data_IF_509147853884
#
_entry.id   IF_509147853884
#
_cell.length_a   1.000
_cell.length_b   1.000
_cell.length_c   1.000
_cell.angle_alpha   90.00
_cell.angle_beta   90.00
_cell.angle_gamma   90.00
#
_symmetry.space_group_name_H-M   'P 1'
#
loop_
_entity.id
_entity.type
_entity.pdbx_description
1 polymer ?
#
# COMPACT_ATOMS: atom_id res chain seq x y z
N UNK A 1 27.95 19.98 -12.36
CA UNK A 1 27.35 19.70 -13.62
C UNK A 1 28.60 19.29 -14.88
N UNK A 2 29.35 20.48 -15.29
CA UNK A 2 30.51 19.82 -16.14
C UNK A 2 31.35 18.58 -16.28
N UNK A 3 31.44 18.34 -14.56
CA UNK A 3 32.69 16.95 -14.68
C UNK A 3 31.67 15.71 -14.56
N UNK A 4 30.12 16.07 -14.38
CA UNK A 4 29.78 14.99 -14.63
C UNK A 4 28.87 14.93 -16.11
N UNK A 5 28.91 15.63 -16.68
CA UNK A 5 28.87 15.45 -18.40
C UNK A 5 29.97 15.13 -18.61
N UNK A 6 31.20 15.32 -18.83
CA UNK A 6 32.21 15.14 -19.14
C UNK A 6 32.53 13.66 -18.89
N UNK A 7 31.70 12.98 -18.09
CA UNK A 7 32.24 11.56 -17.15
C UNK A 7 31.24 10.92 -17.94
N UNK A 8 29.85 11.08 -18.00
CA UNK A 8 28.97 10.76 -18.99
C UNK A 8 29.10 10.42 -20.60
N UNK A 9 29.85 11.32 -20.60
CA UNK A 9 30.53 11.46 -22.40
C UNK A 9 31.80 10.24 -22.65
N UNK A 10 32.50 10.42 -21.61
CA UNK A 10 33.98 9.76 -21.44
C UNK A 10 33.49 8.13 -21.48
N UNK A 11 32.50 7.81 -20.26
CA UNK A 11 32.14 6.30 -20.18
C UNK A 11 30.74 6.10 -21.23
N UNK A 12 30.52 6.70 -21.73
CA UNK A 12 29.61 6.43 -23.24
C UNK A 12 29.69 5.28 -23.85
N UNK A 13 30.85 5.27 -24.40
CA UNK A 13 31.40 4.25 -25.52
C UNK A 13 31.40 2.72 -24.63
N UNK A 14 31.80 2.92 -23.28
CA UNK A 14 31.70 2.00 -22.54
C UNK A 14 30.85 0.62 -22.68
N UNK A 15 29.31 1.28 -22.58
CA UNK A 15 28.02 0.84 -22.33
C UNK A 15 27.46 0.65 -23.61
N UNK A 16 28.21 -1.03 -23.81
CA UNK A 16 27.48 -2.07 -24.52
C UNK A 16 25.83 -2.36 -24.85
N UNK A 17 25.12 -2.28 -25.81
CA UNK A 17 23.86 -2.58 -25.95
C UNK A 17 23.31 -3.37 -24.82
N UNK A 18 24.16 -4.52 -23.66
CA UNK A 18 23.23 -4.73 -23.14
C UNK A 18 23.37 -4.02 -21.65
N UNK A 19 24.45 -3.13 -21.35
CA UNK A 19 24.11 -1.97 -20.44
C UNK A 19 23.15 -1.51 -20.30
N UNK A 20 22.44 -0.39 -21.95
CA UNK A 20 21.44 0.06 -22.09
C UNK A 20 20.35 -0.55 -21.93
N UNK A 21 20.28 -1.93 -22.47
CA UNK A 21 18.54 -2.44 -22.28
C UNK A 21 18.75 -3.31 -20.11
N UNK A 22 19.44 -3.14 -19.72
CA UNK A 22 19.98 -3.43 -18.96
C UNK A 22 19.14 -1.68 -17.40
N UNK A 23 20.04 -0.73 -17.85
CA UNK A 23 19.63 0.94 -17.49
C UNK A 23 18.29 1.09 -17.94
N UNK A 24 17.69 0.76 -18.66
CA UNK A 24 15.75 1.43 -19.49
C UNK A 24 15.24 0.03 -18.66
N UNK A 25 15.61 -1.27 -18.50
CA UNK A 25 14.92 -2.27 -17.99
C UNK A 25 14.74 -1.46 -16.41
N UNK A 26 15.36 -1.46 -15.56
CA UNK A 26 15.51 -1.40 -14.09
C UNK A 26 15.03 0.04 -14.15
N UNK A 27 15.24 1.06 -15.07
CA UNK A 27 14.46 2.19 -14.88
C UNK A 27 13.16 1.91 -14.84
N UNK A 28 12.42 1.16 -15.74
CA UNK A 28 11.12 0.64 -16.03
C UNK A 28 10.35 0.23 -14.67
N UNK A 29 11.43 -0.84 -14.39
CA UNK A 29 10.82 -1.56 -13.33
C UNK A 29 11.12 -1.04 -12.00
N UNK A 30 11.51 0.27 -11.66
CA UNK A 30 11.60 1.14 -10.61
C UNK A 30 10.33 1.53 -10.85
N UNK A 31 10.16 2.49 -11.73
CA UNK A 31 8.45 3.08 -12.41
C UNK A 31 7.51 2.07 -12.19
N UNK A 32 7.51 0.62 -12.10
CA UNK A 32 6.14 0.19 -11.73
C UNK A 32 6.29 -0.35 -10.58
N UNK A 33 7.46 -0.43 -9.69
CA UNK A 33 7.42 -0.45 -8.36
C UNK A 33 6.42 0.86 -7.99
N UNK A 34 7.21 1.89 -8.35
CA UNK A 34 6.76 2.98 -7.94
C UNK A 34 4.92 3.46 -8.07
N UNK A 35 4.58 3.20 -9.07
CA UNK A 35 3.32 2.95 -9.42
C UNK A 35 2.74 1.69 -9.13
N UNK A 36 3.01 0.78 -8.63
CA UNK A 36 2.75 -0.02 -7.86
C UNK A 36 2.00 0.63 -6.21
N UNK A 37 3.27 1.11 -5.53
CA UNK A 37 3.27 2.00 -4.27
C UNK A 37 2.00 2.91 -4.21
N UNK A 38 2.20 3.74 -5.32
CA UNK A 38 1.23 5.00 -5.35
C UNK A 38 -0.41 4.42 -5.54
N UNK A 39 0.14 2.97 -6.30
CA UNK A 39 -1.99 2.67 -6.46
C UNK A 39 -2.30 2.14 -5.09
N UNK A 40 -1.93 1.82 -3.81
CA UNK A 40 -1.99 1.31 -2.47
C UNK A 40 -3.33 2.56 -1.94
N UNK A 41 -4.22 1.73 -1.60
CA UNK A 41 -5.60 2.28 -1.22
C UNK A 41 -6.33 1.50 -0.46
N UNK A 42 -6.78 2.02 0.72
CA UNK A 42 -8.17 1.65 1.17
C UNK A 42 -9.28 2.06 1.13
N UNK A 43 -10.44 1.36 0.80
CA UNK A 43 -11.97 2.39 0.36
C UNK A 43 -12.90 1.35 1.03
N UNK A 44 -13.66 1.97 2.08
CA UNK A 44 -14.48 1.83 3.00
C UNK A 44 -15.74 2.04 1.86
N UNK A 45 -16.64 1.16 1.40
CA UNK A 45 -18.33 1.09 0.54
C UNK A 45 -19.15 0.94 1.65
N UNK A 46 -20.45 1.24 0.98
CA UNK A 46 -21.67 0.58 1.94
C UNK A 46 -21.32 -1.12 2.15
N UNK A 47 -21.14 -1.58 1.37
CA UNK A 47 -21.13 -3.10 1.22
C UNK A 47 -19.81 -4.19 1.25
N UNK A 48 -18.65 -3.19 2.17
CA UNK A 48 -17.90 -3.62 2.84
C UNK A 48 -16.46 -2.93 2.44
N UNK A 49 -15.16 -3.37 2.37
CA UNK A 49 -14.12 -2.80 2.89
C UNK A 49 -12.94 -3.23 1.05
N UNK A 50 -12.22 -2.55 0.79
CA UNK A 50 -11.57 -2.80 -0.55
C UNK A 50 -10.15 -2.41 -0.29
N UNK A 51 -9.31 -3.28 0.07
CA UNK A 51 -7.88 -3.04 0.39
C UNK A 51 -6.84 -3.32 -0.61
N UNK A 52 -6.59 -2.24 -1.08
CA UNK A 52 -5.86 -2.33 -2.42
C UNK A 52 -4.16 -1.99 -1.76
N UNK A 53 -3.82 -3.41 -2.16
CA UNK A 53 -1.92 -3.39 -1.72
C UNK A 53 -1.25 -3.28 -2.77
N UNK A 54 0.04 -3.02 -3.00
CA UNK A 54 1.05 -3.25 -4.04
C UNK A 54 1.15 -4.06 -4.79
N UNK A 55 0.84 -5.61 -4.54
CA UNK A 55 0.85 -6.52 -4.95
C UNK A 55 -0.43 -7.51 -5.23
N UNK A 56 -1.44 -6.99 -4.25
CA UNK A 56 -2.82 -7.83 -4.29
C UNK A 56 -3.68 -7.34 -3.81
N UNK A 57 -4.87 -7.27 -3.98
CA UNK A 57 -6.41 -6.45 -3.97
C UNK A 57 -7.15 -7.36 -3.45
N UNK A 58 -7.50 -7.41 -2.05
CA UNK A 58 -8.91 -7.86 -1.92
C UNK A 58 -10.12 -7.36 -1.46
N UNK A 59 -11.18 -7.29 -2.02
CA UNK A 59 -12.85 -6.83 -1.54
C UNK A 59 -12.99 -7.99 -0.11
N UNK A 60 -13.28 -7.53 0.77
CA UNK A 60 -13.95 -7.58 1.98
C UNK A 60 -15.50 -7.06 2.49
N UNK A 61 -16.36 -7.91 2.78
CA UNK A 61 -17.04 -7.70 3.23
C UNK A 61 -17.06 -7.53 4.41
N UNK A 62 -18.37 -6.28 5.37
CA UNK A 62 -18.21 -5.88 6.89
C UNK A 62 -17.81 -7.17 7.85
N UNK A 63 -18.70 -8.19 7.71
CA UNK A 63 -18.49 -9.02 8.69
C UNK A 63 -17.16 -9.96 8.92
N UNK A 64 -16.35 -9.78 7.68
CA UNK A 64 -15.05 -10.90 7.30
C UNK A 64 -14.21 -9.92 8.16
N UNK A 65 -14.13 -8.60 8.16
CA UNK A 65 -13.75 -7.68 9.65
C UNK A 65 -13.77 -7.70 10.52
N UNK A 66 -13.35 -8.15 11.57
CA UNK A 66 -13.00 -8.60 12.85
C UNK A 66 -12.83 -7.95 13.55
N UNK A 67 -11.51 -7.16 13.19
CA UNK A 67 -10.60 -5.50 13.85
C UNK A 67 -9.89 -5.09 12.94
N UNK A 68 -9.23 -3.62 13.62
CA UNK A 68 -8.09 -3.14 13.17
C UNK A 68 -7.15 -2.57 14.38
N UNK A 69 -5.71 -3.20 14.13
CA UNK A 69 -4.64 -2.39 14.96
C UNK A 69 -3.91 -2.09 14.11
N UNK A 70 -3.08 -0.89 14.96
CA UNK A 70 -2.01 -0.87 14.33
C UNK A 70 -1.10 -0.11 15.64
N UNK A 71 0.44 -0.33 15.75
CA UNK A 71 1.29 -0.38 16.57
C UNK A 71 2.14 1.04 16.52
N UNK A 72 2.48 1.50 17.22
CA UNK A 72 3.74 2.85 16.66
C UNK A 72 4.39 2.22 16.17
N UNK A 73 5.01 2.75 15.21
CA UNK A 73 6.12 2.33 14.35
C UNK A 73 6.11 1.29 13.15
N UNK A 74 4.63 0.88 13.16
CA UNK A 74 3.86 0.02 12.40
C UNK A 74 3.86 0.91 10.98
N UNK A 75 4.38 0.65 9.75
CA UNK A 75 4.03 0.88 8.62
C UNK A 75 3.11 1.19 7.95
N UNK A 76 1.58 0.34 8.38
CA UNK A 76 0.52 0.30 8.09
C UNK A 76 -0.08 -0.57 9.04
N UNK A 77 -1.53 -0.33 9.21
CA UNK A 77 -2.16 -0.91 10.28
C UNK A 77 -2.72 -2.23 9.84
N UNK A 78 -3.36 -3.20 10.02
CA UNK A 78 -3.08 -4.46 10.09
C UNK A 78 -4.68 -5.02 10.53
N UNK A 79 -5.29 -5.91 9.69
CA UNK A 79 -6.90 -6.25 9.58
C UNK A 79 -7.01 -7.78 10.16
N UNK A 80 -8.00 -7.45 10.76
CA UNK A 80 -7.72 -9.06 11.48
C UNK A 80 -9.36 -9.76 11.08
N UNK A 81 -9.04 -10.68 10.30
CA UNK A 81 -10.36 -11.61 9.30
C UNK A 81 -11.15 -12.54 10.22
N UNK A 82 -12.17 -12.90 9.67
CA UNK A 82 -13.03 -14.07 10.48
C UNK A 82 -12.35 -15.56 9.88
N UNK A 83 -11.35 -15.50 8.72
CA UNK A 83 -11.06 -16.62 8.25
C UNK A 83 -9.64 -17.26 9.33
N UNK A 84 -9.17 -16.28 10.52
CA UNK A 84 -8.13 -16.58 11.10
C UNK A 84 -6.84 -15.86 10.29
N UNK A 85 -7.21 -15.67 9.15
CA UNK A 85 -5.87 -14.36 8.86
C UNK A 85 -6.12 -12.91 9.15
N UNK A 86 -4.71 -12.65 8.96
CA UNK A 86 -4.37 -10.92 9.30
C UNK A 86 -3.74 -10.30 7.61
N UNK A 87 -4.35 -9.35 7.11
CA UNK A 87 -4.10 -8.51 5.94
C UNK A 87 -3.63 -6.92 6.65
N UNK A 88 -2.47 -6.77 6.08
CA UNK A 88 -1.83 -5.29 6.14
C UNK A 88 -2.90 -4.62 5.06
N UNK A 89 -3.29 -3.35 5.60
CA UNK A 89 -3.62 -2.61 4.78
C UNK A 89 -2.77 -1.08 4.47
N UNK A 90 -1.78 -1.46 3.39
CA UNK A 90 -0.87 -0.65 3.38
C UNK A 90 -1.38 0.76 2.42
N UNK A 91 -2.25 1.10 2.24
CA UNK A 91 -3.30 1.96 1.49
C UNK A 91 -3.19 3.12 2.66
N UNK A 92 -3.30 2.89 4.40
CA UNK A 92 -3.27 3.90 5.45
C UNK A 92 -1.43 4.04 5.55
N UNK A 93 -1.01 5.04 5.75
CA UNK A 93 0.24 5.34 5.82
C UNK A 93 0.50 5.33 6.73
N UNK A 94 1.58 4.92 7.63
CA UNK A 94 1.77 5.11 9.42
C UNK A 94 3.14 5.77 9.42
N UNK A 95 4.05 6.36 8.27
CA UNK A 95 4.84 7.91 8.46
C UNK A 95 3.55 9.08 8.37
N UNK A 96 2.73 9.35 8.22
CA UNK A 96 1.75 9.99 8.39
C UNK A 96 1.06 10.22 9.45
N UNK A 97 1.38 9.69 10.70
CA UNK A 97 0.92 9.30 11.77
C UNK A 97 -0.78 10.20 12.19
N UNK A 98 -0.54 11.62 11.88
CA UNK A 98 -1.55 11.78 12.35
C UNK A 98 -2.92 11.69 11.40
N UNK A 99 -2.48 11.87 10.12
CA UNK A 99 -3.40 11.47 9.19
C UNK A 99 -4.02 9.68 9.65
N UNK A 100 -3.34 8.79 9.64
CA UNK A 100 -3.05 7.38 10.09
C UNK A 100 -3.83 7.27 10.89
N UNK A 101 -3.66 7.93 11.90
CA UNK A 101 -4.52 7.80 12.89
C UNK A 101 -6.30 8.48 13.27
N UNK A 102 -6.07 9.08 12.47
CA UNK A 102 -7.49 9.72 11.84
C UNK A 102 -8.33 8.73 11.12
N UNK A 103 -7.84 8.07 9.97
CA UNK A 103 -8.32 7.03 9.33
C UNK A 103 -8.42 5.58 10.15
N UNK A 104 -7.17 5.15 10.97
CA UNK A 104 -7.79 3.80 11.58
C UNK A 104 -8.82 4.32 12.62
N UNK A 105 -9.25 5.72 13.30
CA UNK A 105 -10.52 5.60 14.17
C UNK A 105 -11.77 5.88 13.06
N UNK A 106 -11.54 6.15 12.60
CA UNK A 106 -12.99 6.21 11.47
C UNK A 106 -13.13 4.82 10.90
N UNK A 107 -12.13 4.53 10.63
CA UNK A 107 -12.07 2.79 10.01
C UNK A 107 -12.99 2.09 10.73
N UNK A 108 -12.31 2.45 12.41
CA UNK A 108 -13.36 1.37 13.54
C UNK A 108 -14.52 1.90 13.84
N UNK A 109 -14.68 3.22 13.52
CA UNK A 109 -15.95 3.69 13.61
C UNK A 109 -16.62 2.84 12.92
N UNK A 110 -16.56 2.81 11.34
CA UNK A 110 -17.37 2.17 10.02
C UNK A 110 -17.65 0.56 10.54
N UNK A 111 -16.64 0.06 11.23
CA UNK A 111 -16.50 -1.48 11.85
C UNK A 111 -17.52 -1.65 12.62
N UNK A 112 -17.18 -1.04 13.84
CA UNK A 112 -18.47 -0.94 14.52
C UNK A 112 -19.89 -0.56 14.01
N UNK A 113 -20.19 0.37 13.01
CA UNK A 113 -21.67 0.82 12.50
C UNK A 113 -21.82 -0.03 11.83
N UNK A 114 -21.13 -1.43 11.12
CA UNK A 114 -21.22 -2.15 9.95
C UNK A 114 -21.08 -3.73 10.44
N UNK A 115 -19.92 -3.80 11.21
CA UNK A 115 -19.45 -5.74 11.54
C UNK A 115 -19.97 -6.26 12.25
N UNK A 116 -20.85 -5.21 13.23
CA UNK A 116 -21.73 -5.76 14.19
C UNK A 116 -23.15 -6.54 13.66
N UNK A 117 -23.65 -7.38 13.25
CA UNK A 117 -25.03 -8.21 13.50
C UNK A 117 -25.60 -7.37 13.83
N UNK A 118 -27.11 -7.08 13.58
CA UNK A 118 -28.14 -6.34 14.47
C UNK A 118 -28.32 -7.53 15.89
N UNK A 119 -28.04 -7.45 16.97
CA UNK A 119 -28.72 -8.50 18.05
C UNK A 119 -30.32 -9.00 17.32
N UNK A 120 -30.45 -10.12 17.36
CA UNK A 120 -31.81 -10.68 17.31
C UNK A 120 -32.00 -10.25 18.36
N UNK A 121 -33.28 -9.77 18.76
CA UNK A 121 -33.90 -9.32 19.81
C UNK A 121 -35.03 -10.88 19.94
#
# INVERSE_FOLDING_TARGET
MLGLIALAVLVAPQFKLFDRVLIVGFGVFIGWVLHMLARCRVTADESGLTVVNAFRTRRLEWPEVLGVSMTVGDPWPTLDLADGTSLGAMGINGAEKTLAARQLTELRALLHARGEAPDPA
#
